data_IF_227279586024
#
_entry.id   IF_227279586024
#
_cell.length_a   1.000
_cell.length_b   1.000
_cell.length_c   1.000
_cell.angle_alpha   90.00
_cell.angle_beta   90.00
_cell.angle_gamma   90.00
#
_symmetry.space_group_name_H-M   'P 1'
#
loop_
_entity.id
_entity.type
_entity.pdbx_description
1 polymer ?
#
# COMPACT_ATOMS: atom_id res chain seq x y z
N UNK A 1 -29.14 74.48 10.86
CA UNK A 1 -27.38 74.34 11.14
C UNK A 1 -26.75 73.00 11.10
N UNK A 2 -26.33 72.61 9.96
CA UNK A 2 -25.68 71.20 10.15
C UNK A 2 -24.53 71.00 10.23
N UNK A 3 -23.45 69.55 10.66
CA UNK A 3 -22.40 68.98 10.42
C UNK A 3 -21.77 69.30 11.53
N UNK A 4 -21.72 67.91 11.84
CA UNK A 4 -20.35 67.49 12.65
C UNK A 4 -19.47 66.73 11.77
N UNK A 5 -18.24 66.41 12.23
CA UNK A 5 -17.33 65.92 11.33
C UNK A 5 -16.68 65.08 10.88
N UNK A 6 -16.22 65.27 9.46
CA UNK A 6 -14.91 64.72 9.17
C UNK A 6 -14.48 63.37 9.48
N UNK A 7 -14.95 62.05 8.60
CA UNK A 7 -13.70 60.46 8.82
C UNK A 7 -12.55 61.10 8.95
N UNK A 8 -11.74 60.04 9.31
CA UNK A 8 -10.31 59.58 8.36
C UNK A 8 -10.54 57.93 8.16
N UNK A 9 -10.57 57.55 6.97
CA UNK A 9 -9.22 57.09 6.52
C UNK A 9 -8.79 55.64 6.70
N UNK A 10 -9.36 54.48 6.38
CA UNK A 10 -8.52 53.45 6.05
C UNK A 10 -7.39 53.02 6.21
N UNK A 11 -6.97 52.12 7.35
CA UNK A 11 -5.77 50.59 7.35
C UNK A 11 -6.69 49.57 7.58
N UNK A 12 -7.28 49.06 7.06
CA UNK A 12 -5.92 47.57 5.88
C UNK A 12 -5.33 46.52 7.20
N UNK A 13 -6.20 45.34 7.07
CA UNK A 13 -5.26 44.22 6.60
C UNK A 13 -5.68 43.39 8.37
N UNK A 14 -5.69 42.43 8.01
CA UNK A 14 -5.21 40.90 8.78
C UNK A 14 -6.14 40.51 10.13
N UNK A 15 -7.19 40.02 9.87
CA UNK A 15 -8.25 38.74 10.51
C UNK A 15 -7.02 37.63 10.80
N UNK A 16 -6.26 37.37 11.17
CA UNK A 16 -5.66 36.22 11.48
C UNK A 16 -6.64 35.11 11.64
N UNK A 17 -6.35 34.04 10.43
CA UNK A 17 -6.83 32.27 10.94
C UNK A 17 -6.48 32.15 12.21
N UNK A 18 -6.75 31.22 13.05
CA UNK A 18 -7.04 30.36 13.65
C UNK A 18 -8.14 29.84 13.92
N UNK A 19 -8.98 29.08 12.88
CA UNK A 19 -9.64 27.63 13.39
C UNK A 19 -9.00 26.68 12.98
N UNK A 20 -8.70 26.17 14.09
CA UNK A 20 -7.83 24.80 14.34
C UNK A 20 -8.64 24.08 15.79
N UNK A 21 -9.74 23.03 15.87
CA UNK A 21 -9.27 21.55 16.16
C UNK A 21 -10.18 21.60 17.84
N UNK A 22 -11.26 21.39 17.82
CA UNK A 22 -11.49 21.03 19.30
C UNK A 22 -12.06 19.48 18.64
N UNK A 23 -10.97 18.39 18.72
CA UNK A 23 -11.65 17.12 19.15
C UNK A 23 -10.46 16.37 19.47
N UNK A 24 -9.72 16.18 20.82
CA UNK A 24 -9.27 14.52 21.44
C UNK A 24 -10.16 13.58 20.75
N UNK A 25 -9.48 12.57 19.79
CA UNK A 25 -9.62 10.58 20.35
C UNK A 25 -11.12 10.81 20.15
N UNK A 26 -11.12 9.54 19.10
CA UNK A 26 -11.09 8.60 19.00
C UNK A 26 -10.31 7.30 18.53
N UNK A 27 -9.62 6.73 18.90
CA UNK A 27 -8.84 5.88 18.35
C UNK A 27 -9.71 4.49 19.16
N UNK A 28 -10.30 4.12 17.64
CA UNK A 28 -10.63 2.75 17.93
C UNK A 28 -11.89 2.19 17.30
N UNK A 29 -11.51 1.86 15.90
CA UNK A 29 -12.47 0.43 15.57
C UNK A 29 -11.39 0.38 14.22
N UNK A 30 -11.04 -1.02 13.67
CA UNK A 30 -10.54 -1.44 13.04
C UNK A 30 -9.07 -0.83 12.47
N UNK A 31 -8.23 -1.69 13.30
CA UNK A 31 -7.29 -2.51 12.94
C UNK A 31 -7.74 -3.50 12.24
N UNK A 32 -8.00 -3.21 11.67
CA UNK A 32 -8.58 -4.90 10.69
C UNK A 32 -7.24 -5.10 10.48
N UNK A 33 -6.92 -6.20 10.91
CA UNK A 33 -5.77 -7.51 10.40
C UNK A 33 -5.66 -7.20 9.15
N UNK A 34 -4.22 -6.22 8.94
CA UNK A 34 -4.37 -5.57 7.65
C UNK A 34 -3.21 -6.88 7.32
N UNK A 35 -3.36 -7.98 7.32
CA UNK A 35 -3.11 -9.25 7.10
C UNK A 35 -3.32 -9.27 5.38
N UNK A 36 -2.11 -10.24 5.25
CA UNK A 36 -1.67 -10.35 3.85
C UNK A 36 -3.21 -10.97 2.82
N UNK A 37 -3.57 -11.35 1.63
CA UNK A 37 -4.97 -11.53 1.02
C UNK A 37 -5.42 -12.47 2.00
N UNK A 38 -6.92 -12.67 1.89
CA UNK A 38 -7.41 -13.85 2.20
C UNK A 38 -7.26 -14.86 1.18
N UNK A 39 -7.40 -15.83 2.09
CA UNK A 39 -6.80 -17.50 1.79
C UNK A 39 -7.94 -17.67 0.32
N UNK A 40 -7.42 -17.81 -0.68
CA UNK A 40 -8.04 -18.47 -1.99
C UNK A 40 -8.52 -17.32 -2.67
N UNK A 41 -7.60 -16.47 -3.06
CA UNK A 41 -7.84 -15.39 -4.26
C UNK A 41 -7.69 -16.24 -5.64
N UNK A 42 -8.68 -15.98 -6.49
CA UNK A 42 -8.00 -16.49 -7.65
C UNK A 42 -7.56 -16.00 -8.53
N UNK A 43 -6.54 -16.12 -9.38
CA UNK A 43 -5.37 -15.27 -10.06
C UNK A 43 -5.13 -16.24 -11.24
N UNK A 44 -5.70 -16.89 -12.10
CA UNK A 44 -5.69 -16.66 -13.31
C UNK A 44 -6.41 -15.30 -14.35
N UNK A 45 -5.92 -14.41 -14.69
CA UNK A 45 -6.07 -13.71 -15.82
C UNK A 45 -5.51 -13.85 -17.21
N UNK A 46 -5.08 -13.73 -18.21
CA UNK A 46 -5.19 -13.90 -19.39
C UNK A 46 -4.05 -13.01 -19.66
N UNK A 47 -2.98 -12.94 -19.69
CA UNK A 47 -1.84 -11.74 -20.14
C UNK A 47 -1.52 -11.30 -19.17
N UNK A 48 -1.78 -10.34 -18.12
CA UNK A 48 -2.20 -9.51 -17.45
C UNK A 48 -2.16 -10.11 -15.52
N UNK A 49 -1.54 -10.49 -14.94
CA UNK A 49 -1.85 -10.31 -13.27
C UNK A 49 -2.43 -9.08 -12.87
N UNK A 50 -3.60 -8.94 -12.19
CA UNK A 50 -4.14 -7.49 -11.61
C UNK A 50 -3.55 -7.33 -10.14
N UNK A 51 -3.48 -6.55 -10.11
CA UNK A 51 -3.10 -5.60 -8.51
C UNK A 51 -4.15 -5.14 -8.20
N UNK A 52 -4.25 -5.75 -6.67
CA UNK A 52 -5.40 -5.71 -5.72
C UNK A 52 -5.23 -5.22 -4.86
N UNK A 53 -5.88 -4.62 -3.82
CA UNK A 53 -5.80 -3.43 -2.46
C UNK A 53 -6.48 -4.48 -1.52
N UNK A 54 -6.17 -4.85 -0.25
CA UNK A 54 -6.02 -4.91 0.65
C UNK A 54 -7.08 -4.08 1.62
N UNK A 55 -7.30 -4.90 2.95
CA UNK A 55 -8.19 -4.00 3.62
C UNK A 55 -8.12 -2.64 4.06
N UNK A 56 -6.29 -2.15 3.77
CA UNK A 56 -5.63 -1.03 4.53
C UNK A 56 -5.71 0.08 2.87
N UNK A 57 -5.82 -0.59 1.39
CA UNK A 57 -5.56 -0.25 1.16
C UNK A 57 -4.50 -0.14 0.43
N UNK A 58 -3.81 -1.02 0.72
CA UNK A 58 -2.25 -1.55 0.41
C UNK A 58 -2.27 -2.16 -0.92
N UNK A 59 -1.95 -1.84 -2.06
CA UNK A 59 -1.79 -2.68 -2.98
C UNK A 59 -0.82 -3.84 -3.20
N UNK A 60 -1.45 -5.19 -3.79
CA UNK A 60 -0.54 -6.58 -3.65
C UNK A 60 -0.95 -7.13 -5.26
N UNK A 61 -0.21 -8.05 -5.46
CA UNK A 61 -0.23 -9.00 -6.68
C UNK A 61 -0.01 -10.16 -5.78
N UNK A 62 -1.04 -11.15 -5.93
CA UNK A 62 -0.69 -12.20 -5.59
C UNK A 62 -0.77 -13.95 -7.07
N UNK A 63 -0.69 -14.42 -6.65
CA UNK A 63 -0.70 -15.66 -7.12
C UNK A 63 0.73 -16.24 -7.66
N UNK A 64 1.86 -16.23 -6.65
CA UNK A 64 3.36 -16.18 -6.93
C UNK A 64 3.24 -17.86 -5.84
N UNK A 65 4.12 -18.26 -6.45
CA UNK A 65 4.26 -19.53 -6.20
C UNK A 65 6.42 -20.12 -5.97
N UNK A 66 6.40 -20.72 -4.99
CA UNK A 66 7.94 -21.12 -4.89
C UNK A 66 7.86 -22.76 -4.99
N UNK A 67 8.59 -23.33 -5.51
CA UNK A 67 8.73 -24.67 -5.89
C UNK A 67 10.17 -25.09 -6.22
N UNK A 68 10.88 -25.58 -4.99
CA UNK A 68 12.33 -26.29 -5.27
C UNK A 68 12.80 -24.57 -5.30
N UNK A 69 14.34 -23.99 -6.22
CA UNK A 69 14.44 -23.22 -6.17
C UNK A 69 13.79 -22.32 -7.31
N UNK A 70 12.41 -22.68 -7.87
CA UNK A 70 12.27 -21.74 -8.91
C UNK A 70 10.25 -21.19 -8.31
N UNK A 71 10.75 -19.48 -8.60
CA UNK A 71 9.41 -18.58 -8.48
C UNK A 71 8.84 -18.98 -9.77
N UNK A 72 7.45 -19.44 -9.52
CA UNK A 72 6.43 -19.29 -10.31
C UNK A 72 5.53 -18.01 -10.80
N UNK A 73 5.77 -17.64 -11.70
CA UNK A 73 4.70 -15.98 -11.70
C UNK A 73 3.02 -16.48 -11.98
N UNK A 74 2.36 -15.99 -11.64
CA UNK A 74 0.70 -15.65 -11.89
C UNK A 74 0.49 -15.59 -13.67
N UNK A 75 1.28 -14.82 -14.04
CA UNK A 75 1.30 -14.80 -15.49
C UNK A 75 1.89 -15.85 -16.28
N UNK A 76 2.35 -17.30 -15.80
CA UNK A 76 2.83 -18.19 -16.13
C UNK A 76 4.74 -18.28 -16.29
N UNK A 77 5.03 -17.12 -16.16
CA UNK A 77 6.14 -17.42 -16.45
C UNK A 77 6.96 -18.01 -15.23
N UNK A 78 8.84 -18.16 -15.18
CA UNK A 78 8.89 -18.42 -14.03
C UNK A 78 10.48 -17.88 -13.85
N UNK A 79 11.35 -17.78 -12.91
CA UNK A 79 12.56 -17.90 -12.48
C UNK A 79 13.20 -18.87 -11.45
N UNK A 80 14.31 -19.17 -11.70
CA UNK A 80 14.88 -20.52 -10.91
C UNK A 80 16.02 -19.85 -10.38
N UNK A 81 16.55 -20.17 -9.76
CA UNK A 81 18.16 -20.23 -9.19
C UNK A 81 18.87 -21.53 -8.82
N UNK A 82 18.93 -22.30 -10.04
CA UNK A 82 19.63 -23.34 -9.90
C UNK A 82 20.63 -23.86 -9.34
N UNK A 83 21.84 -22.70 -8.79
CA UNK A 83 22.89 -22.97 -8.11
C UNK A 83 22.43 -22.65 -6.68
N UNK A 84 21.32 -21.92 -6.01
CA UNK A 84 21.02 -22.23 -4.60
C UNK A 84 20.68 -22.87 -4.03
N UNK A 85 20.60 -23.19 -2.52
CA UNK A 85 19.75 -24.38 -2.15
C UNK A 85 18.64 -23.26 -1.91
N UNK A 86 17.63 -24.65 -1.54
CA UNK A 86 15.99 -23.83 -1.33
C UNK A 86 15.85 -23.02 -0.32
N UNK A 87 16.42 -22.90 0.79
CA UNK A 87 16.91 -21.57 1.74
C UNK A 87 16.86 -20.61 0.99
N UNK A 88 18.20 -20.14 0.52
CA UNK A 88 18.81 -19.39 -0.47
C UNK A 88 18.01 -18.67 -1.31
N UNK A 89 17.15 -19.51 -2.38
CA UNK A 89 16.60 -18.89 -3.04
C UNK A 89 15.06 -18.59 -2.86
N UNK A 90 14.38 -19.22 -1.88
CA UNK A 90 13.24 -18.64 -1.19
C UNK A 90 14.04 -17.20 -0.34
N UNK A 91 15.10 -17.20 0.49
CA UNK A 91 15.11 -15.96 0.68
C UNK A 91 15.36 -14.13 -0.68
N UNK A 92 16.29 -15.32 -1.28
CA UNK A 92 16.69 -14.31 -2.41
C UNK A 92 15.65 -13.89 -3.39
N UNK A 93 14.29 -14.81 -3.45
CA UNK A 93 13.33 -14.67 -4.18
C UNK A 93 12.53 -13.67 -3.58
N UNK A 94 12.45 -13.88 -2.22
CA UNK A 94 11.05 -13.25 -1.88
C UNK A 94 11.67 -11.42 -1.54
N UNK A 95 13.19 -11.44 -1.51
CA UNK A 95 13.83 -9.59 -1.49
C UNK A 95 13.27 -9.46 -2.62
N UNK A 96 13.77 -10.14 -4.04
CA UNK A 96 14.41 -9.44 -5.01
C UNK A 96 12.79 -9.27 -5.22
N UNK A 97 11.82 -10.17 -5.16
CA UNK A 97 10.14 -9.90 -5.47
C UNK A 97 9.44 -9.04 -4.49
N UNK A 98 9.46 -9.07 -3.44
CA UNK A 98 9.43 -8.28 -2.69
C UNK A 98 7.74 -9.33 -1.81
N UNK A 99 8.24 -10.54 -1.93
CA UNK A 99 7.32 -11.47 -1.68
C UNK A 99 6.88 -11.84 -0.12
N UNK A 100 5.63 -12.31 0.08
CA UNK A 100 5.76 -12.27 1.71
C UNK A 100 4.20 -13.64 1.68
N UNK A 101 4.43 -14.25 3.18
CA UNK A 101 3.04 -15.32 2.54
C UNK A 101 3.84 -17.05 2.52
N UNK A 102 3.00 -18.07 3.10
CA UNK A 102 3.67 -19.21 2.28
C UNK A 102 4.19 -19.51 1.27
N UNK A 103 5.22 -20.53 0.94
CA UNK A 103 5.86 -21.15 -0.33
C UNK A 103 4.47 -20.83 -1.10
N UNK A 104 3.18 -21.73 -1.00
CA UNK A 104 2.22 -21.79 -1.98
C UNK A 104 1.12 -21.03 -2.91
N UNK A 105 1.66 -20.12 -1.68
CA UNK A 105 0.25 -18.89 -1.87
C UNK A 105 1.37 -17.52 -1.57
N UNK A 106 2.18 -17.17 -2.36
CA UNK A 106 3.19 -15.82 -2.10
C UNK A 106 2.05 -14.79 -2.66
N UNK A 107 2.29 -13.28 -2.33
CA UNK A 107 2.13 -12.32 -2.85
C UNK A 107 3.11 -11.13 -2.75
N UNK A 108 2.96 -10.38 -3.92
CA UNK A 108 4.17 -9.25 -4.15
C UNK A 108 3.44 -8.20 -3.12
N UNK A 109 4.05 -7.29 -2.32
CA UNK A 109 4.38 -5.49 -1.52
C UNK A 109 5.03 -5.28 -1.67
N UNK A 110 5.68 -5.46 -2.83
CA UNK A 110 6.86 -4.01 -3.26
C UNK A 110 7.24 -4.28 -4.69
N UNK A 111 7.89 -2.64 -5.04
CA UNK A 111 8.08 -3.03 -6.42
C UNK A 111 9.41 -2.32 -6.23
N UNK A 112 9.83 -2.94 -7.78
CA UNK A 112 11.44 -2.00 -7.96
C UNK A 112 11.09 -0.65 -8.07
N UNK A 113 11.73 0.25 -7.57
CA UNK A 113 11.61 1.95 -8.01
C UNK A 113 12.58 1.64 -9.61
#
# INVERSE_FOLDING_TARGET
MPRVPRAPRFAALAVSSLALSGLVGVPSALAADCSLPPKGVPLKTEGRTPVLHNACGQPFQAGYRLEGTTLHFPSGATHALPQATEAEAEETLRIAYGLVGPRDALVRTRWPE
#
